data_IF_322051860363
#
_entry.id   IF_322051860363
#
_cell.length_a   1.000
_cell.length_b   1.000
_cell.length_c   1.000
_cell.angle_alpha   90.00
_cell.angle_beta   90.00
_cell.angle_gamma   90.00
#
_symmetry.space_group_name_H-M   'P 1'
#
loop_
_entity.id
_entity.type
_entity.pdbx_description
1 polymer ?
#
# COMPACT_ATOMS: atom_id res chain seq x y z
N UNK A 1 9.85 3.56 -26.14
CA UNK A 1 9.58 2.99 -24.71
C UNK A 1 9.06 1.12 -24.86
N UNK A 2 10.38 0.58 -24.93
CA UNK A 2 9.99 -0.80 -25.52
C UNK A 2 9.33 -1.76 -24.18
N UNK A 3 8.37 -1.93 -24.93
CA UNK A 3 7.03 -2.61 -23.89
C UNK A 3 7.90 -4.47 -23.36
N UNK A 4 8.51 -4.43 -22.35
CA UNK A 4 9.00 -5.06 -21.70
C UNK A 4 8.45 -6.03 -22.04
N UNK A 5 8.63 -7.70 -22.68
CA UNK A 5 7.33 -8.76 -22.60
C UNK A 5 6.76 -9.07 -21.48
N UNK A 6 5.38 -8.59 -21.10
CA UNK A 6 5.31 -9.15 -19.58
C UNK A 6 5.15 -10.60 -19.23
N UNK A 7 5.48 -11.19 -20.42
CA UNK A 7 5.13 -12.89 -20.31
C UNK A 7 6.38 -13.42 -19.43
N UNK A 8 7.44 -12.46 -19.37
CA UNK A 8 8.81 -13.40 -18.40
C UNK A 8 8.48 -13.43 -16.95
N UNK A 9 7.27 -12.87 -16.35
CA UNK A 9 6.87 -12.01 -15.54
C UNK A 9 5.99 -13.27 -14.54
N UNK A 10 5.39 -14.53 -15.53
CA UNK A 10 4.87 -15.28 -15.26
C UNK A 10 5.32 -16.47 -13.87
N UNK A 11 4.73 -16.14 -13.06
CA UNK A 11 4.67 -16.63 -11.92
C UNK A 11 3.73 -17.24 -11.22
N UNK A 12 2.56 -17.65 -12.24
CA UNK A 12 1.27 -18.62 -12.10
C UNK A 12 0.33 -18.68 -13.87
N UNK A 13 -0.44 -18.89 -13.42
CA UNK A 13 -1.71 -18.01 -14.81
C UNK A 13 -2.34 -17.87 -15.28
N UNK A 14 -2.49 -16.88 -14.33
CA UNK A 14 -2.83 -15.01 -14.52
C UNK A 14 -1.84 -14.42 -15.41
N UNK A 15 -2.43 -13.85 -15.93
CA UNK A 15 -0.92 -12.64 -16.88
C UNK A 15 -0.75 -11.74 -15.84
N UNK A 16 0.39 -10.70 -16.07
CA UNK A 16 0.99 -9.99 -15.07
C UNK A 16 0.17 -9.14 -14.73
N UNK A 17 -1.12 -8.34 -15.14
CA UNK A 17 -1.87 -7.38 -14.90
C UNK A 17 -2.82 -7.88 -13.77
N UNK A 18 -3.17 -9.08 -14.15
CA UNK A 18 -3.65 -9.86 -13.00
C UNK A 18 -3.45 -10.26 -11.50
N UNK A 19 -2.08 -10.57 -11.91
CA UNK A 19 -1.57 -10.63 -10.99
C UNK A 19 -1.29 -9.36 -10.00
N UNK A 20 -0.81 -8.06 -10.90
CA UNK A 20 -0.60 -7.07 -9.91
C UNK A 20 -2.04 -6.57 -9.38
N UNK A 21 -3.23 -6.55 -10.59
CA UNK A 21 -4.79 -6.24 -9.71
C UNK A 21 -4.98 -6.94 -8.43
N UNK A 22 -4.75 -8.16 -8.59
CA UNK A 22 -4.87 -9.51 -7.21
C UNK A 22 -4.05 -8.93 -6.14
N UNK A 23 -2.62 -8.64 -6.40
CA UNK A 23 -1.90 -7.98 -5.15
C UNK A 23 -2.60 -6.91 -4.71
N UNK A 24 -2.97 -5.64 -5.93
CA UNK A 24 -3.50 -4.28 -5.62
C UNK A 24 -4.63 -4.55 -4.77
N UNK A 25 -5.64 -5.32 -4.55
CA UNK A 25 -6.85 -5.83 -4.03
C UNK A 25 -6.31 -6.39 -2.81
N UNK A 26 -5.17 -6.90 -2.63
CA UNK A 26 -5.13 -7.61 -0.87
C UNK A 26 -4.92 -6.62 0.24
N UNK A 27 -4.46 -5.23 -0.41
CA UNK A 27 -4.64 -3.80 0.01
C UNK A 27 -5.77 -3.88 0.74
N UNK A 28 -6.97 -3.89 0.65
CA UNK A 28 -8.38 -3.93 1.34
C UNK A 28 -8.36 -4.34 2.33
N UNK A 29 -7.45 -5.68 2.76
CA UNK A 29 -7.86 -6.63 3.71
C UNK A 29 -7.80 -6.18 4.92
N UNK A 30 -7.12 -4.66 5.03
CA UNK A 30 -7.28 -3.63 6.46
C UNK A 30 -8.13 -3.19 6.53
N UNK A 31 -9.24 -3.25 5.59
CA UNK A 31 -10.47 -2.12 5.70
C UNK A 31 -11.74 -2.91 6.52
N UNK A 32 -11.37 -4.18 6.61
CA UNK A 32 -12.44 -4.88 7.86
C UNK A 32 -11.80 -4.92 9.64
N UNK A 33 -10.42 -4.38 9.54
CA UNK A 33 -10.49 -3.95 10.95
C UNK A 33 -10.78 -2.61 11.77
N UNK A 34 -11.12 -2.52 12.65
CA UNK A 34 -10.87 -1.36 13.23
C UNK A 34 -9.74 -1.97 15.26
N UNK A 35 -9.10 -0.43 15.24
CA UNK A 35 -8.51 -0.53 16.34
C UNK A 35 -7.09 0.26 15.82
N UNK A 36 -5.91 0.16 16.87
CA UNK A 36 -4.75 1.30 16.71
C UNK A 36 -4.51 0.94 15.72
N UNK A 37 -3.51 1.53 14.55
CA UNK A 37 -3.16 1.31 13.58
C UNK A 37 -1.87 0.19 13.66
N UNK A 38 -1.26 -0.08 14.66
CA UNK A 38 -0.40 -1.54 14.72
C UNK A 38 -1.37 -2.61 14.88
N UNK A 39 -2.35 -2.60 15.81
CA UNK A 39 -3.51 -3.82 15.40
C UNK A 39 -3.46 -4.06 13.90
N UNK A 40 -4.30 -3.03 13.61
CA UNK A 40 -4.47 -3.38 12.20
C UNK A 40 -3.49 -3.91 11.06
N UNK A 41 -2.41 -3.12 11.28
CA UNK A 41 -1.14 -3.75 10.67
C UNK A 41 -1.01 -5.01 10.90
N UNK A 42 -0.81 -5.40 12.12
CA UNK A 42 -0.81 -7.34 12.52
C UNK A 42 -1.76 -7.77 11.54
N UNK A 43 -2.90 -7.52 12.18
CA UNK A 43 -4.11 -8.41 11.47
C UNK A 43 -4.10 -8.53 9.93
N UNK A 44 -3.71 -7.23 9.37
CA UNK A 44 -3.49 -7.39 7.69
C UNK A 44 -2.15 -8.39 7.66
N UNK A 45 -1.58 -8.31 8.34
CA UNK A 45 0.23 -8.98 7.87
C UNK A 45 -0.46 -10.26 7.94
N UNK A 46 -1.19 -10.86 9.39
CA UNK A 46 -1.51 -12.00 9.40
C UNK A 46 -2.54 -12.82 8.27
N UNK A 47 -3.59 -12.21 7.84
CA UNK A 47 -4.40 -12.52 6.25
C UNK A 47 -3.65 -12.36 5.46
N UNK A 48 -2.64 -11.47 4.90
CA UNK A 48 -2.05 -10.95 3.45
C UNK A 48 -0.92 -12.13 3.73
N UNK A 49 0.02 -12.69 4.81
CA UNK A 49 0.83 -13.61 4.58
C UNK A 49 -0.48 -15.19 4.63
N UNK A 50 -1.35 -15.71 4.88
CA UNK A 50 -2.34 -16.32 4.51
C UNK A 50 -2.58 -16.13 2.95
N UNK A 51 -2.94 -15.34 2.47
CA UNK A 51 -3.32 -15.10 1.25
C UNK A 51 -2.06 -15.51 0.39
N UNK A 52 -1.06 -14.96 0.30
CA UNK A 52 0.34 -15.10 -0.21
C UNK A 52 0.70 -16.49 -0.17
N UNK A 53 0.30 -17.53 0.59
CA UNK A 53 0.68 -18.74 1.11
C UNK A 53 -0.45 -19.89 0.27
N UNK A 54 -1.38 -19.31 0.62
CA UNK A 54 -2.39 -20.41 -0.19
C UNK A 54 -1.68 -20.46 -1.57
N UNK A 55 -2.26 -22.24 -1.42
CA UNK A 55 -1.71 -23.03 -2.91
C UNK A 55 -2.49 -22.74 -4.34
N UNK A 56 -3.76 -22.54 -4.02
CA UNK A 56 -4.57 -22.17 -4.91
C UNK A 56 -4.49 -20.61 -5.62
N UNK A 57 -4.54 -19.96 -4.58
CA UNK A 57 -3.75 -18.56 -5.15
C UNK A 57 -2.84 -18.39 -5.76
N UNK A 58 -1.26 -19.15 -5.31
CA UNK A 58 -0.34 -19.30 -5.84
C UNK A 58 -0.22 -19.82 -7.13
N UNK A 59 -0.86 -21.13 -7.46
CA UNK A 59 -1.38 -21.04 -8.98
C UNK A 59 -1.76 -20.04 -9.72
N UNK A 60 -2.65 -19.06 -9.37
CA UNK A 60 -3.28 -18.14 -10.08
C UNK A 60 -2.01 -16.88 -10.19
N UNK A 61 -1.48 -16.52 -9.24
CA UNK A 61 -0.49 -15.57 -9.10
C UNK A 61 0.68 -15.66 -9.37
N UNK A 62 1.58 -16.94 -8.76
CA UNK A 62 2.25 -17.24 -8.41
C UNK A 62 3.00 -16.84 -7.09
N UNK A 63 4.00 -17.18 -6.42
CA UNK A 63 4.56 -17.35 -5.33
C UNK A 63 5.21 -15.30 -5.19
N UNK A 64 4.41 -15.09 -4.03
CA UNK A 64 5.19 -13.81 -4.03
C UNK A 64 5.35 -13.59 -2.27
N UNK A 65 6.66 -12.74 -1.94
CA UNK A 65 6.82 -12.89 -0.64
C UNK A 65 6.63 -11.37 -0.23
N UNK A 66 6.46 -11.03 0.89
CA UNK A 66 5.83 -9.97 1.83
C UNK A 66 7.43 -9.84 2.53
N UNK A 67 7.58 -8.44 1.73
CA UNK A 67 9.21 -8.13 2.33
C UNK A 67 9.08 -6.59 3.17
N UNK A 68 7.86 -6.29 3.32
CA UNK A 68 8.05 -4.72 4.01
C UNK A 68 6.33 -4.62 4.08
N UNK A 69 5.99 -4.01 5.81
CA UNK A 69 4.78 -3.83 5.50
C UNK A 69 3.57 -4.92 6.69
N UNK A 70 2.52 -4.69 6.31
CA UNK A 70 2.00 -3.77 6.10
C UNK A 70 2.05 -2.28 6.81
N UNK A 71 2.31 -1.27 6.08
CA UNK A 71 2.16 0.07 6.92
C UNK A 71 0.63 0.37 6.96
N UNK A 72 0.38 0.99 7.88
CA UNK A 72 -1.52 1.31 7.82
C UNK A 72 -1.90 2.64 8.44
N UNK A 73 -2.43 3.67 7.81
CA UNK A 73 -2.93 4.81 8.61
C UNK A 73 -3.99 4.60 8.98
N UNK A 74 -4.22 4.81 10.02
CA UNK A 74 -5.77 4.25 10.60
C UNK A 74 -6.16 5.83 11.13
N UNK A 75 -7.65 6.03 11.62
CA UNK A 75 -7.93 7.26 11.91
C UNK A 75 -9.62 6.90 12.04
N UNK A 76 -10.24 7.96 13.01
CA UNK A 76 -11.84 7.81 13.01
C UNK A 76 -12.05 9.72 13.41
N UNK A 77 -13.24 10.16 12.19
CA UNK A 77 -13.80 11.71 13.10
C UNK A 77 -14.27 11.53 14.53
N UNK A 78 -14.84 10.57 15.23
CA UNK A 78 -14.95 10.09 16.31
C UNK A 78 -14.61 8.83 17.14
N UNK A 79 -12.91 9.64 17.39
CA UNK A 79 -11.99 8.30 17.59
C UNK A 79 -12.27 8.29 19.06
N UNK A 80 -12.67 9.05 19.90
CA UNK A 80 -13.45 9.16 21.21
C UNK A 80 -14.20 8.02 21.42
N UNK A 81 -14.77 8.09 20.45
CA UNK A 81 -16.23 6.97 21.03
C UNK A 81 -16.61 5.64 19.68
N UNK A 82 -15.73 5.44 18.72
CA UNK A 82 -15.38 4.72 18.07
C UNK A 82 -14.00 4.46 17.54
N UNK A 83 -13.58 3.06 17.53
CA UNK A 83 -12.44 2.70 17.54
C UNK A 83 -11.78 3.17 15.85
N UNK A 84 -10.92 3.52 15.60
CA UNK A 84 -10.43 3.59 14.32
C UNK A 84 -10.45 2.69 13.27
N UNK A 85 -10.38 3.01 12.10
CA UNK A 85 -10.38 2.37 10.72
C UNK A 85 -9.30 2.68 9.66
N UNK A 86 -9.19 1.52 8.96
CA UNK A 86 -7.61 2.03 7.99
C UNK A 86 -8.34 2.93 7.30
N UNK A 87 -7.37 4.07 6.62
CA UNK A 87 -7.89 5.17 6.02
C UNK A 87 -6.71 4.53 5.07
N UNK A 88 -5.38 4.38 5.49
CA UNK A 88 -4.68 3.87 4.05
C UNK A 88 -3.64 2.54 4.65
N UNK A 89 -3.17 2.24 3.31
CA UNK A 89 -2.58 0.80 3.69
C UNK A 89 -1.81 0.74 2.46
N UNK A 90 -0.26 0.30 3.10
CA UNK A 90 0.63 -0.12 2.16
C UNK A 90 1.81 -1.17 2.39
N UNK A 91 1.57 -1.99 1.68
CA UNK A 91 2.97 -3.22 1.61
C UNK A 91 3.87 -3.47 0.64
N UNK A 92 4.83 -3.93 0.73
CA UNK A 92 5.78 -4.73 -0.63
C UNK A 92 5.67 -5.76 -0.68
N UNK A 93 5.42 -6.61 -1.74
CA UNK A 93 6.14 -8.33 -2.14
C UNK A 93 6.89 -7.90 -3.29
N UNK A 94 7.57 -9.12 -2.94
CA UNK A 94 8.62 -9.48 -4.44
C UNK A 94 8.15 -11.06 -4.57
N UNK A 95 8.29 -10.75 -6.37
CA UNK A 95 8.16 -12.72 -6.40
C UNK A 95 9.52 -13.18 -6.35
N UNK A 96 9.28 -14.76 -6.07
CA UNK A 96 9.94 -15.39 -5.56
C UNK A 96 11.21 -15.91 -6.93
N UNK A 97 10.44 -15.72 -8.32
CA UNK A 97 11.42 -16.06 -9.52
C UNK A 97 12.28 -14.44 -9.65
N UNK A 98 11.93 -13.90 -9.56
CA UNK A 98 12.92 -12.23 -9.57
C UNK A 98 12.72 -11.76 -8.00
N UNK A 99 13.52 -11.64 -7.62
CA UNK A 99 13.97 -10.57 -6.42
C UNK A 99 13.98 -9.58 -6.98
N UNK A 100 14.63 -9.22 -7.85
CA UNK A 100 15.12 -7.50 -8.22
C UNK A 100 14.04 -6.82 -8.29
N UNK A 101 12.47 -7.96 -8.48
CA UNK A 101 11.81 -6.49 -8.69
C UNK A 101 10.95 -6.69 -7.22
N UNK A 102 9.69 -5.45 -7.53
CA UNK A 102 8.69 -5.09 -6.10
C UNK A 102 7.57 -4.78 -6.71
N UNK A 103 6.46 -5.58 -5.79
CA UNK A 103 5.27 -4.22 -6.42
C UNK A 103 4.78 -3.95 -5.03
N UNK A 104 5.02 -1.83 -5.34
CA UNK A 104 4.25 -1.65 -3.91
C UNK A 104 2.73 -1.30 -4.14
N UNK A 105 2.12 -1.81 -3.10
CA UNK A 105 0.58 -2.12 -3.53
C UNK A 105 -0.08 -0.87 -2.63
N UNK A 106 -1.26 0.03 -2.83
CA UNK A 106 -1.44 0.92 -2.04
C UNK A 106 -3.01 1.06 -2.19
N UNK A 107 -3.58 0.91 -1.00
CA UNK A 107 -4.81 1.67 -0.67
C UNK A 107 -5.47 2.72 -0.37
N UNK A 108 -6.27 3.46 -0.98
CA UNK A 108 -6.46 5.04 -0.08
C UNK A 108 -7.91 4.83 0.78
N UNK A 109 -8.29 5.71 1.29
CA UNK A 109 -9.85 5.51 2.40
C UNK A 109 -11.33 4.50 1.68
N UNK A 110 -11.10 3.95 2.80
CA UNK A 110 -12.06 2.65 2.67
C UNK A 110 -13.43 3.44 2.50
N UNK A 111 -14.35 2.97 1.21
CA UNK A 111 -15.34 3.87 0.90
C UNK A 111 -16.80 3.56 2.12
N UNK A 112 -16.69 2.45 2.63
CA UNK A 112 -17.65 2.93 4.36
C UNK A 112 -17.11 4.19 4.52
N UNK A 113 -15.99 5.43 4.65
CA UNK A 113 -15.97 6.59 5.07
C UNK A 113 -16.68 7.59 4.30
N UNK A 114 -17.53 7.43 2.95
CA UNK A 114 -17.81 8.21 2.16
C UNK A 114 -18.20 9.42 2.38
N UNK A 115 -18.44 9.92 3.56
CA UNK A 115 -18.61 11.27 3.72
C UNK A 115 -17.69 12.18 4.51
N UNK A 116 -16.26 11.19 4.94
CA UNK A 116 -15.24 12.11 5.54
C UNK A 116 -14.50 12.27 4.28
N UNK A 117 -14.18 11.47 3.18
CA UNK A 117 -13.84 11.43 1.79
C UNK A 117 -14.56 12.68 1.24
N UNK A 118 -15.52 13.37 1.15
CA UNK A 118 -16.17 14.18 0.67
C UNK A 118 -15.16 15.38 1.05
N UNK A 119 -15.43 15.60 2.24
CA UNK A 119 -14.48 17.18 2.47
C UNK A 119 -13.18 17.20 2.51
N UNK A 120 -12.02 15.98 2.54
CA UNK A 120 -10.53 15.80 2.93
C UNK A 120 -10.32 15.39 0.86
N UNK A 121 -11.26 14.96 0.83
CA UNK A 121 -10.12 14.25 -0.92
C UNK A 121 -11.18 15.30 -1.95
N UNK A 122 -12.39 16.27 -2.11
CA UNK A 122 -12.95 17.68 -3.21
C UNK A 122 -11.72 18.78 -3.13
N UNK A 123 -10.27 18.91 -2.25
CA UNK A 123 -9.94 19.68 -2.50
C UNK A 123 -8.83 19.45 -3.36
N UNK A 124 -9.40 19.80 -4.67
CA UNK A 124 -8.75 19.41 -6.14
C UNK A 124 -8.84 20.73 -6.10
N UNK A 125 -9.81 21.75 -6.04
CA UNK A 125 -9.27 23.48 -6.11
C UNK A 125 -8.28 24.29 -6.34
N UNK A 126 -7.55 23.66 -5.10
CA UNK A 126 -6.58 24.32 -4.43
C UNK A 126 -5.47 22.87 -5.07
N UNK A 127 -4.56 23.52 -5.84
CA UNK A 127 -3.46 22.81 -6.01
C UNK A 127 -1.89 23.07 -5.07
N UNK A 128 -1.12 22.38 -5.04
CA UNK A 128 0.08 22.65 -4.19
C UNK A 128 1.93 22.33 -5.20
N UNK A 129 2.71 23.47 -5.40
CA UNK A 129 3.86 22.63 -5.86
C UNK A 129 4.19 20.70 -5.45
N UNK A 130 4.82 20.25 -6.63
CA UNK A 130 5.08 19.13 -6.42
C UNK A 130 6.73 19.03 -5.65
N UNK A 131 6.26 18.23 -4.56
CA UNK A 131 7.68 18.45 -3.56
C UNK A 131 9.08 17.79 -3.83
N UNK A 132 8.66 16.69 -5.10
CA UNK A 132 9.51 15.55 -5.21
C UNK A 132 10.57 16.52 -7.07
N UNK A 133 9.66 17.68 -7.59
CA UNK A 133 9.68 18.19 -8.68
C UNK A 133 11.14 19.35 -8.91
N UNK A 134 11.79 18.94 -9.67
CA UNK A 134 12.99 20.08 -10.22
C UNK A 134 12.40 21.43 -9.91
N UNK A 135 12.86 22.32 -9.21
CA UNK A 135 12.28 23.45 -8.62
C UNK A 135 12.27 24.50 -9.79
N UNK A 136 12.52 24.57 -10.86
CA UNK A 136 12.22 25.03 -12.06
C UNK A 136 10.84 24.43 -12.84
N UNK A 137 9.96 23.35 -12.43
CA UNK A 137 8.92 22.81 -12.91
C UNK A 137 7.60 23.66 -12.39
N UNK A 138 6.62 23.99 -12.92
CA UNK A 138 5.26 23.98 -12.81
C UNK A 138 4.60 23.14 -12.14
N UNK A 139 4.79 22.50 -11.79
CA UNK A 139 4.40 20.67 -11.63
C UNK A 139 3.62 20.97 -10.49
N UNK A 140 2.32 20.65 -10.34
CA UNK A 140 1.24 20.74 -9.50
C UNK A 140 0.63 19.57 -9.08
N UNK A 141 0.36 19.46 -7.96
CA UNK A 141 -0.59 18.21 -7.37
C UNK A 141 -2.01 18.60 -6.47
N UNK A 142 -2.94 18.10 -6.89
CA UNK A 142 -4.14 18.16 -5.99
C UNK A 142 -3.60 18.40 -4.47
N UNK A 143 -4.03 19.54 -3.69
CA UNK A 143 -3.83 19.38 -2.04
C UNK A 143 -4.46 18.08 -1.23
N UNK A 144 -5.29 18.00 -1.66
CA UNK A 144 -5.93 16.29 -0.92
C UNK A 144 -4.80 15.03 -1.57
N UNK A 145 -4.44 14.75 -2.76
CA UNK A 145 -3.46 13.86 -2.98
C UNK A 145 -2.30 14.26 -2.22
N UNK A 146 -1.69 15.51 -1.87
CA UNK A 146 0.02 15.99 -1.33
C UNK A 146 -0.77 15.44 -0.02
N UNK A 147 -1.61 15.47 0.77
CA UNK A 147 -1.99 14.84 2.09
C UNK A 147 -1.73 13.68 2.21
N UNK A 148 -2.78 12.44 1.43
CA UNK A 148 -2.72 11.13 1.20
C UNK A 148 -1.07 10.72 0.65
N UNK A 149 0.06 11.21 -0.06
CA UNK A 149 0.95 11.49 -0.06
C UNK A 149 1.93 11.20 0.97
N UNK A 150 1.84 12.59 1.78
CA UNK A 150 2.69 12.59 2.88
C UNK A 150 2.35 11.58 3.98
N UNK A 151 1.21 10.97 3.92
CA UNK A 151 1.12 9.87 4.97
C UNK A 151 1.53 8.84 4.58
N UNK A 152 1.24 8.36 3.08
CA UNK A 152 1.82 7.12 2.36
C UNK A 152 3.78 7.25 3.12
N UNK A 153 4.17 8.26 2.84
CA UNK A 153 5.43 8.09 2.67
C UNK A 153 6.15 8.07 4.04
N UNK A 154 5.14 8.76 4.69
CA UNK A 154 6.15 8.56 6.18
C UNK A 154 5.46 7.30 7.55
N UNK A 155 4.59 6.13 6.52
CA UNK A 155 4.38 5.06 7.04
C UNK A 155 5.67 4.24 7.16
N UNK A 156 5.63 3.76 8.64
CA UNK A 156 6.86 2.53 8.84
C UNK A 156 5.91 1.40 9.52
N UNK A 157 6.24 0.13 8.50
CA UNK A 157 6.10 -1.21 8.40
C UNK A 157 6.34 -1.61 10.38
N UNK A 158 4.99 -2.07 10.60
CA UNK A 158 5.10 -2.49 12.21
C UNK A 158 5.40 -3.85 11.71
N UNK A 159 6.85 -3.97 12.16
CA UNK A 159 7.23 -5.99 12.27
C UNK A 159 7.35 -5.99 13.97
N UNK A 160 6.53 -6.85 14.46
CA UNK A 160 5.94 -7.31 16.22
C UNK A 160 7.39 -8.07 16.68
N UNK A 161 8.29 -8.23 15.71
CA UNK A 161 9.49 -8.68 16.41
C UNK A 161 10.52 -8.42 15.63
N UNK A 162 10.66 -6.97 15.57
CA UNK A 162 11.94 -6.10 14.97
C UNK A 162 11.41 -4.31 15.83
N UNK A 163 12.62 -4.14 16.58
CA UNK A 163 12.75 -3.04 17.41
C UNK A 163 12.55 -1.96 16.48
N UNK A 164 13.31 -2.22 14.96
CA UNK A 164 13.48 -1.12 14.05
C UNK A 164 12.18 -1.03 12.67
N UNK A 165 11.91 0.16 12.88
CA UNK A 165 10.08 0.70 12.03
C UNK A 165 11.30 1.49 11.56
N UNK A 166 10.74 1.32 9.83
CA UNK A 166 11.51 1.60 9.16
C UNK A 166 10.39 1.79 7.50
N UNK A 167 10.62 3.43 6.84
CA UNK A 167 9.72 3.73 5.74
C UNK A 167 9.76 2.92 4.81
N UNK A 168 9.10 2.49 3.94
CA UNK A 168 9.56 1.55 2.57
C UNK A 168 10.25 2.47 1.80
N UNK A 169 10.44 3.82 1.34
CA UNK A 169 11.31 4.32 1.03
C UNK A 169 12.79 4.00 1.79
N UNK A 170 12.93 3.88 2.67
CA UNK A 170 14.59 3.46 3.70
C UNK A 170 14.30 2.02 3.57
N UNK A 171 13.71 0.82 3.47
CA UNK A 171 13.82 -0.39 2.70
C UNK A 171 14.04 -0.42 1.76
N UNK A 172 13.07 0.28 0.68
CA UNK A 172 13.91 0.36 -1.28
C UNK A 172 15.49 0.72 -0.91
N UNK A 173 15.55 1.54 -0.56
CA UNK A 173 16.87 2.11 -0.56
C UNK A 173 18.11 0.81 -0.24
N UNK A 174 17.66 0.11 0.70
CA UNK A 174 18.71 -0.83 1.09
C UNK A 174 18.70 -1.87 0.28
N UNK A 175 17.97 -1.98 -0.74
CA UNK A 175 18.05 -3.48 -1.83
C UNK A 175 18.83 -2.89 -3.16
N UNK A 176 19.38 -1.65 -3.39
CA UNK A 176 20.14 -1.56 -3.92
C UNK A 176 22.05 -1.75 -3.91
#
# INVERSE_FOLDING_TARGET
MATTDASAYNNGTYSFEQQIFSLSWSTILSFGFKGEASEIASQTKELLVNVLEDKEIQKLIGIWNLVWGPGVYAGSLLSAIVPDKSLNSIFIVVPESDPEQAVVAIAGTNGSSLMDWIFEDFNVKETVPWPYGPSQTEAQISKGTYFGLDKLVNLESVDPTSNTSITAQQYLSTRL
#
